data_IF_802387480337
#
_entry.id   IF_802387480337
#
_cell.length_a   1.000
_cell.length_b   1.000
_cell.length_c   1.000
_cell.angle_alpha   90.00
_cell.angle_beta   90.00
_cell.angle_gamma   90.00
#
_symmetry.space_group_name_H-M   'P 1'
#
loop_
_entity.id
_entity.type
_entity.pdbx_description
1 polymer ?
#
# COMPACT_ATOMS: atom_id res chain seq x y z
N UNK A 1 -8.94 6.07 47.63
CA UNK A 1 -8.91 5.30 46.99
C UNK A 1 -8.48 5.65 45.63
N UNK A 2 -7.37 5.75 44.90
CA UNK A 2 -6.50 6.12 43.86
C UNK A 2 -6.68 4.89 42.76
N UNK A 3 -7.29 5.54 41.55
CA UNK A 3 -6.98 4.57 40.66
C UNK A 3 -6.11 5.28 39.61
N UNK A 4 -4.90 4.50 39.76
CA UNK A 4 -3.95 4.55 38.41
C UNK A 4 -4.30 3.74 37.28
N UNK A 5 -4.49 4.28 36.04
CA UNK A 5 -4.02 3.84 34.71
C UNK A 5 -2.99 4.19 34.24
N UNK A 6 -1.84 3.35 34.93
CA UNK A 6 -0.90 3.20 33.79
C UNK A 6 -0.78 3.06 32.25
N UNK A 7 -0.97 4.14 31.77
CA UNK A 7 -0.96 4.32 30.30
C UNK A 7 0.08 2.91 29.83
N UNK A 8 -0.09 1.68 29.73
CA UNK A 8 0.34 0.70 28.98
C UNK A 8 0.65 0.59 27.94
N UNK A 9 1.82 1.78 27.53
CA UNK A 9 2.42 1.28 26.09
C UNK A 9 1.33 1.92 24.99
N UNK A 10 1.31 3.51 24.48
CA UNK A 10 1.10 3.85 23.18
C UNK A 10 2.73 3.82 22.47
N UNK A 11 3.82 2.58 22.25
CA UNK A 11 4.64 2.43 21.35
C UNK A 11 3.86 2.91 20.43
N UNK A 12 4.27 3.77 20.10
CA UNK A 12 4.33 4.62 18.57
C UNK A 12 5.13 3.13 17.50
N UNK A 13 4.00 2.79 16.81
CA UNK A 13 4.26 1.20 15.91
C UNK A 13 4.69 1.97 14.95
N UNK A 14 5.87 1.10 15.18
CA UNK A 14 6.69 1.69 13.86
C UNK A 14 6.86 0.43 12.42
N UNK A 15 5.91 0.82 11.60
CA UNK A 15 6.30 -0.08 10.52
C UNK A 15 7.46 -0.73 9.83
N UNK A 16 7.65 -1.47 9.76
CA UNK A 16 9.09 -2.22 9.36
C UNK A 16 8.85 -3.10 7.93
N UNK A 17 7.78 -3.10 7.32
CA UNK A 17 7.93 -3.78 6.40
C UNK A 17 6.63 -3.87 5.42
N UNK A 18 6.31 -3.27 4.15
CA UNK A 18 5.42 -3.84 3.35
C UNK A 18 5.25 -4.67 2.36
N UNK A 19 4.44 -5.14 1.99
CA UNK A 19 4.24 -6.03 0.64
C UNK A 19 2.96 -5.46 0.13
N UNK A 20 3.25 -5.96 -1.08
CA UNK A 20 2.28 -5.45 -2.44
C UNK A 20 1.89 -6.67 -3.32
N UNK A 21 0.59 -6.87 -3.18
CA UNK A 21 -0.29 -7.64 -4.78
C UNK A 21 -0.58 -6.32 -5.65
N UNK A 22 -0.01 -6.17 -6.30
CA UNK A 22 0.36 -5.27 -7.60
C UNK A 22 -0.71 -5.60 -8.76
N UNK A 23 -1.50 -6.59 -8.80
CA UNK A 23 -1.65 -7.53 -9.75
C UNK A 23 -3.40 -8.44 -9.49
N UNK A 24 -3.83 -8.22 -8.48
CA UNK A 24 -4.95 -9.11 -7.67
C UNK A 24 -4.70 -10.52 -7.05
N UNK A 25 -3.58 -11.07 -8.02
CA UNK A 25 -3.43 -12.44 -8.34
C UNK A 25 -3.53 -13.22 -6.59
N UNK A 26 -3.52 -12.86 -5.19
CA UNK A 26 -3.24 -12.89 -4.04
C UNK A 26 -1.85 -13.41 -3.75
N UNK A 27 -1.17 -13.40 -4.38
CA UNK A 27 0.54 -13.53 -4.31
C UNK A 27 1.12 -11.78 -4.03
N UNK A 28 2.10 -11.67 -3.53
CA UNK A 28 3.17 -11.16 -3.17
C UNK A 28 4.03 -10.63 -4.25
N UNK A 29 3.97 -9.60 -4.77
CA UNK A 29 4.39 -9.19 -6.18
C UNK A 29 6.15 -8.37 -5.55
N UNK A 30 5.93 -7.33 -4.88
CA UNK A 30 7.19 -6.79 -4.20
C UNK A 30 6.98 -6.46 -2.44
N UNK A 31 8.02 -6.15 -2.12
CA UNK A 31 8.41 -5.85 -0.62
C UNK A 31 9.27 -4.07 -0.48
N UNK A 32 8.64 -3.70 0.21
CA UNK A 32 9.67 -2.77 0.61
C UNK A 32 9.42 -2.41 1.92
N UNK A 33 10.78 -1.35 2.40
CA UNK A 33 10.81 -0.52 4.06
C UNK A 33 9.65 0.55 4.16
N UNK A 34 9.68 1.53 3.19
CA UNK A 34 8.86 2.44 2.95
C UNK A 34 7.74 2.47 2.25
N UNK A 35 6.32 3.16 3.09
CA UNK A 35 5.04 2.84 2.61
C UNK A 35 5.03 3.32 1.29
N UNK A 36 5.86 3.52 -0.06
CA UNK A 36 5.45 3.95 -1.35
C UNK A 36 6.23 3.01 -2.08
N UNK A 37 5.65 3.45 -3.49
CA UNK A 37 5.90 2.29 -4.27
C UNK A 37 5.66 2.92 -5.58
N UNK A 38 6.53 2.90 -6.78
CA UNK A 38 6.30 3.55 -8.03
C UNK A 38 5.75 2.58 -8.94
N UNK A 39 4.82 2.86 -9.85
CA UNK A 39 3.92 1.79 -11.11
C UNK A 39 4.27 2.47 -12.60
N UNK A 40 4.32 1.84 -13.35
CA UNK A 40 3.74 2.15 -14.92
C UNK A 40 2.66 1.11 -15.46
N UNK A 41 1.79 1.86 -15.69
CA UNK A 41 0.48 1.10 -16.64
C UNK A 41 0.85 1.75 -17.88
N UNK A 42 1.01 0.68 -18.95
CA UNK A 42 1.13 1.18 -20.63
C UNK A 42 -0.36 1.15 -21.17
N UNK A 43 -1.36 0.74 -20.40
CA UNK A 43 -2.63 0.22 -20.77
C UNK A 43 -3.83 0.81 -19.95
N UNK A 44 -4.88 1.46 -20.87
CA UNK A 44 -5.99 1.52 -19.76
C UNK A 44 -6.72 0.38 -19.07
N UNK A 45 -7.32 0.23 -17.75
CA UNK A 45 -7.28 -0.57 -16.87
C UNK A 45 -7.85 -0.73 -15.41
N UNK A 46 -8.20 -0.87 -14.86
CA UNK A 46 -8.51 -1.27 -13.12
C UNK A 46 -8.22 -2.54 -12.77
N UNK A 47 -6.88 -1.64 -11.89
CA UNK A 47 -5.99 -2.82 -11.41
C UNK A 47 -6.23 -2.83 -10.11
N UNK A 48 -6.45 -3.94 -8.98
CA UNK A 48 -6.29 -3.89 -8.20
C UNK A 48 -5.40 -4.06 -7.12
N UNK A 49 -4.58 -3.41 -6.22
CA UNK A 49 -3.73 -3.21 -5.44
C UNK A 49 -4.10 -3.74 -4.07
N UNK A 50 -3.16 -4.74 -3.31
CA UNK A 50 -3.60 -5.22 -2.31
C UNK A 50 -2.06 -4.55 -1.86
N UNK A 51 -2.02 -4.13 -0.67
CA UNK A 51 -1.34 -3.35 0.44
C UNK A 51 -1.22 -4.48 1.85
N UNK A 52 -0.26 -4.69 2.20
CA UNK A 52 0.16 -5.40 3.78
C UNK A 52 1.04 -4.63 4.74
N UNK A 53 0.74 -4.11 5.54
CA UNK A 53 1.76 -3.32 6.26
C UNK A 53 2.03 -4.67 7.73
N UNK A 54 3.31 -4.40 7.86
CA UNK A 54 3.76 -5.15 9.19
C UNK A 54 4.67 -4.96 10.43
N UNK A 55 4.00 -4.16 11.29
CA UNK A 55 4.94 -3.98 12.47
C UNK A 55 5.87 -4.55 12.87
N UNK A 56 6.92 -3.80 13.69
CA UNK A 56 7.55 -4.23 14.38
C UNK A 56 7.27 -5.22 15.69
N UNK A 57 6.34 -5.85 16.22
CA UNK A 57 6.05 -6.41 16.94
C UNK A 57 5.40 -7.12 15.87
N UNK A 58 5.33 -7.79 14.58
CA UNK A 58 4.86 -8.63 13.93
C UNK A 58 3.17 -8.34 13.50
N UNK A 59 2.56 -7.21 14.21
CA UNK A 59 1.34 -7.32 13.64
C UNK A 59 1.05 -6.98 12.32
N UNK A 60 0.06 -7.79 11.47
CA UNK A 60 0.08 -6.88 10.34
C UNK A 60 -1.23 -6.78 9.59
N UNK A 61 -1.43 -5.62 9.17
CA UNK A 61 -3.17 -5.45 8.26
C UNK A 61 -3.07 -5.33 6.67
N UNK A 62 -3.76 -5.15 5.96
CA UNK A 62 -4.48 -5.49 4.46
C UNK A 62 -5.49 -4.43 3.86
N UNK A 63 -5.19 -3.52 3.00
CA UNK A 63 -6.18 -2.59 2.49
C UNK A 63 -5.76 -2.97 0.98
N UNK A 64 -6.83 -2.98 0.30
CA UNK A 64 -7.14 -3.28 -1.17
C UNK A 64 -7.89 -1.62 -1.75
N UNK A 65 -6.94 -1.59 -3.21
CA UNK A 65 -7.55 -0.47 -3.66
C UNK A 65 -8.05 -0.48 -5.08
N UNK A 66 -8.87 -0.09 -6.10
CA UNK A 66 -9.15 -0.12 -7.37
C UNK A 66 -8.36 0.69 -7.82
N UNK A 67 -7.15 0.55 -9.07
CA UNK A 67 -6.86 1.69 -9.78
C UNK A 67 -7.01 1.87 -11.00
N UNK A 68 -7.94 2.87 -11.21
CA UNK A 68 -8.52 3.10 -12.74
C UNK A 68 -7.39 4.09 -13.26
N UNK A 69 -6.34 3.51 -14.59
CA UNK A 69 -6.17 3.97 -15.03
C UNK A 69 -6.62 4.22 -17.11
N UNK A 70 -6.87 5.50 -17.09
CA UNK A 70 -6.98 6.22 -18.50
C UNK A 70 -5.89 6.73 -18.82
N UNK A 71 -4.94 6.36 -19.91
CA UNK A 71 -4.27 7.18 -20.43
C UNK A 71 -5.17 7.78 -21.62
N UNK A 72 -5.05 9.05 -21.78
CA UNK A 72 -5.30 9.79 -22.98
C UNK A 72 -4.26 9.92 -23.87
N UNK A 73 -5.00 9.61 -25.11
CA UNK A 73 -4.14 9.88 -26.45
C UNK A 73 -3.62 11.49 -26.36
N UNK A 74 -2.44 11.92 -26.46
CA UNK A 74 -2.20 12.82 -27.51
C UNK A 74 -2.47 13.54 -28.52
N UNK A 75 -2.81 14.74 -27.87
CA UNK A 75 -3.48 15.21 -29.24
C UNK A 75 -1.92 15.84 -30.09
N UNK A 76 -2.07 14.62 -31.35
CA UNK A 76 -0.83 14.93 -32.00
C UNK A 76 -1.47 16.29 -33.09
N UNK A 77 -1.43 17.52 -32.94
CA UNK A 77 -1.76 18.30 -33.64
C UNK A 77 0.06 18.56 -34.59
N UNK A 78 -0.52 17.54 -36.06
CA UNK A 78 0.29 17.33 -37.03
C UNK A 78 0.64 18.79 -37.90
N UNK A 79 1.21 19.47 -37.67
CA UNK A 79 1.25 20.86 -38.87
C UNK A 79 1.72 20.75 -40.22
#
# INVERSE_FOLDING_TARGET
MTLTVKDVSLKKRVIKRYRWDLNGDGKWDHTTASGQISLAFPENGIFPLTAQLTDAAGVSARATISLTVVNRPGVVIAR
#
